data_IF_380179043472
#
_entry.id   IF_380179043472
#
_cell.length_a   1.000
_cell.length_b   1.000
_cell.length_c   1.000
_cell.angle_alpha   90.00
_cell.angle_beta   90.00
_cell.angle_gamma   90.00
#
_symmetry.space_group_name_H-M   'P 1'
#
loop_
_entity.id
_entity.type
_entity.pdbx_description
1 polymer ?
#
# COMPACT_ATOMS: atom_id res chain seq x y z
N UNK A 1 33.09 -4.30 -9.03
CA UNK A 1 34.05 -4.87 -10.11
C UNK A 1 32.18 -5.54 -11.03
N UNK A 2 32.00 -6.11 -10.24
CA UNK A 2 30.19 -6.53 -10.92
C UNK A 2 29.47 -5.61 -11.40
N UNK A 3 29.42 -4.41 -10.62
CA UNK A 3 28.33 -3.05 -10.58
C UNK A 3 28.48 -2.75 -12.40
N UNK A 4 29.82 -2.73 -12.73
CA UNK A 4 29.92 -1.77 -13.59
C UNK A 4 29.35 -3.04 -15.00
N UNK A 5 29.30 -4.19 -15.06
CA UNK A 5 29.07 -5.25 -15.86
C UNK A 5 27.49 -5.42 -16.07
N UNK A 6 26.73 -4.92 -14.99
CA UNK A 6 24.98 -4.96 -15.26
C UNK A 6 24.69 -3.78 -15.74
N UNK A 7 25.42 -2.60 -15.53
CA UNK A 7 24.90 -1.31 -16.09
C UNK A 7 25.20 -1.15 -17.49
N UNK A 8 25.82 -2.06 -18.49
CA UNK A 8 26.29 -2.03 -20.16
C UNK A 8 24.96 -2.85 -20.74
N UNK A 9 24.65 -3.91 -20.13
CA UNK A 9 23.75 -4.88 -20.99
C UNK A 9 22.46 -4.19 -21.39
N UNK A 10 21.79 -3.52 -20.09
CA UNK A 10 20.41 -2.75 -19.70
C UNK A 10 20.14 -1.46 -21.16
N UNK A 11 21.49 -0.39 -21.13
CA UNK A 11 21.49 0.12 -22.14
C UNK A 11 21.83 0.36 -23.48
N UNK A 12 21.21 -0.70 -24.24
CA UNK A 12 20.93 -0.65 -25.53
C UNK A 12 19.45 -1.17 -26.16
N UNK A 13 18.40 -0.59 -26.13
CA UNK A 13 17.80 -0.12 -26.82
C UNK A 13 17.10 1.47 -26.70
N UNK A 14 16.89 2.09 -27.53
CA UNK A 14 16.38 3.03 -27.44
C UNK A 14 16.60 4.71 -26.83
N UNK A 15 17.52 5.37 -27.60
CA UNK A 15 17.86 6.76 -27.29
C UNK A 15 17.12 7.47 -28.38
N UNK A 16 15.83 7.35 -27.91
CA UNK A 16 15.00 8.96 -28.02
C UNK A 16 15.21 10.18 -26.88
N UNK A 17 16.17 10.98 -26.92
CA UNK A 17 15.94 11.84 -26.07
C UNK A 17 14.57 12.74 -25.78
N UNK A 18 13.64 12.05 -24.89
CA UNK A 18 12.22 13.14 -24.76
C UNK A 18 12.69 14.28 -23.94
N UNK A 19 12.50 15.06 -24.43
CA UNK A 19 12.95 16.57 -23.51
C UNK A 19 12.23 16.57 -21.85
N UNK A 20 11.00 15.97 -21.88
CA UNK A 20 10.10 15.93 -21.19
C UNK A 20 10.61 14.82 -19.49
N UNK A 21 11.07 14.24 -19.92
CA UNK A 21 11.35 12.96 -18.57
C UNK A 21 11.27 13.17 -17.12
N UNK A 22 10.69 13.41 -16.36
CA UNK A 22 10.37 13.99 -14.81
C UNK A 22 11.05 12.57 -13.93
N UNK A 23 11.02 11.77 -14.91
CA UNK A 23 11.99 10.39 -13.31
C UNK A 23 13.47 11.00 -13.88
N UNK A 24 13.84 10.81 -12.65
CA UNK A 24 15.22 10.97 -12.54
C UNK A 24 15.94 9.74 -12.82
N UNK A 25 17.19 9.57 -13.11
CA UNK A 25 17.79 8.61 -14.15
C UNK A 25 18.03 7.32 -12.99
N UNK A 26 17.64 7.05 -12.12
CA UNK A 26 18.09 6.23 -10.37
C UNK A 26 16.57 5.52 -10.44
N UNK A 27 15.39 5.95 -11.71
CA UNK A 27 14.36 4.99 -11.53
C UNK A 27 14.51 4.39 -13.14
N UNK A 28 14.07 2.85 -13.30
CA UNK A 28 13.51 2.07 -14.40
C UNK A 28 12.46 2.87 -14.85
N UNK A 29 12.08 2.85 -16.28
CA UNK A 29 10.97 3.43 -16.77
C UNK A 29 10.43 2.54 -17.58
N UNK A 30 9.02 2.13 -17.57
CA UNK A 30 8.09 1.14 -18.17
C UNK A 30 6.99 2.34 -19.14
N UNK A 31 6.44 2.32 -20.29
CA UNK A 31 5.68 2.75 -20.92
C UNK A 31 4.05 1.86 -21.18
N UNK A 32 3.18 2.14 -20.32
CA UNK A 32 2.08 1.67 -19.91
C UNK A 32 1.41 1.69 -21.82
N UNK A 33 1.28 0.13 -22.22
CA UNK A 33 0.32 -0.35 -23.19
C UNK A 33 -1.08 0.61 -23.33
N UNK A 34 -1.48 0.38 -22.50
CA UNK A 34 -3.07 1.11 -22.63
C UNK A 34 -3.53 2.11 -22.66
N UNK A 35 -2.27 3.48 -21.52
CA UNK A 35 -2.96 4.62 -21.23
C UNK A 35 -1.64 5.49 -22.49
N UNK A 36 -1.06 4.86 -22.69
CA UNK A 36 0.42 5.35 -23.49
C UNK A 36 1.43 6.20 -22.35
N UNK A 37 1.14 6.44 -21.36
CA UNK A 37 2.15 6.87 -20.34
C UNK A 37 2.96 6.36 -19.75
N UNK A 38 4.61 7.10 -19.77
CA UNK A 38 5.75 6.50 -19.20
C UNK A 38 5.42 6.91 -17.93
N UNK A 39 5.90 5.90 -16.73
CA UNK A 39 6.09 5.50 -15.58
C UNK A 39 7.43 5.12 -15.28
N UNK A 40 7.84 5.80 -13.57
CA UNK A 40 9.34 5.11 -13.18
C UNK A 40 8.60 4.32 -11.99
N UNK A 41 9.92 3.41 -11.94
CA UNK A 41 9.18 2.03 -10.76
C UNK A 41 11.07 2.12 -10.13
N UNK A 42 10.80 1.88 -9.16
CA UNK A 42 11.76 1.85 -8.35
C UNK A 42 11.92 0.35 -7.04
N UNK A 43 12.48 -0.19 -6.99
CA UNK A 43 12.23 -1.59 -5.84
C UNK A 43 13.31 -0.99 -4.83
N UNK A 44 12.60 -0.99 -3.54
CA UNK A 44 13.53 -1.02 -2.04
C UNK A 44 13.25 -2.16 -0.86
N UNK A 45 14.53 -2.59 -0.88
CA UNK A 45 14.29 -3.55 0.40
C UNK A 45 14.85 -2.53 1.50
N UNK A 46 13.46 -2.63 2.38
CA UNK A 46 13.64 -2.26 3.77
C UNK A 46 13.10 -3.32 4.74
N UNK A 47 14.12 -4.33 5.58
CA UNK A 47 13.77 -4.85 5.81
C UNK A 47 12.48 -4.42 7.15
N UNK A 48 11.35 -5.35 7.65
CA UNK A 48 10.78 -5.06 8.75
C UNK A 48 9.54 -3.94 8.61
N UNK A 49 9.47 -4.22 7.14
CA UNK A 49 8.50 -2.80 7.06
C UNK A 49 7.15 -2.87 6.43
N UNK A 50 6.17 -2.31 7.44
CA UNK A 50 4.74 -2.35 7.36
C UNK A 50 4.06 -1.38 6.08
N UNK A 51 2.87 -1.83 5.43
CA UNK A 51 2.22 -1.52 3.99
C UNK A 51 2.46 0.53 4.38
N UNK A 52 1.83 0.79 5.66
CA UNK A 52 1.43 2.42 5.90
C UNK A 52 3.01 2.71 5.59
N UNK A 53 4.00 2.31 6.28
CA UNK A 53 5.29 2.48 6.25
C UNK A 53 5.83 2.46 4.75
N UNK A 54 6.12 1.82 4.05
CA UNK A 54 6.22 1.63 2.74
C UNK A 54 5.69 2.60 1.44
N UNK A 55 4.09 2.70 1.83
CA UNK A 55 3.58 3.63 0.87
C UNK A 55 4.17 5.55 1.24
N UNK A 56 3.94 5.79 2.77
CA UNK A 56 5.16 6.85 3.39
C UNK A 56 6.76 7.03 2.41
N UNK A 57 7.17 6.40 2.51
CA UNK A 57 8.35 5.53 1.87
C UNK A 57 8.16 6.45 0.40
N UNK A 58 7.10 5.64 -0.30
CA UNK A 58 7.26 6.29 -1.92
C UNK A 58 6.76 7.52 -1.80
N UNK A 59 5.55 7.86 -1.35
CA UNK A 59 5.05 9.29 -1.06
C UNK A 59 6.18 10.70 -0.72
N UNK A 60 6.87 10.37 -0.28
CA UNK A 60 8.55 11.10 0.23
C UNK A 60 9.12 11.12 -1.39
N UNK A 61 8.98 10.65 -1.97
CA UNK A 61 10.53 10.54 -3.04
C UNK A 61 9.22 10.99 -4.50
N UNK A 62 7.57 11.55 -4.05
CA UNK A 62 6.63 12.19 -5.25
C UNK A 62 6.45 10.70 -5.75
N UNK A 63 6.20 9.81 -5.55
CA UNK A 63 5.93 8.33 -5.95
C UNK A 63 4.39 7.97 -5.27
N UNK A 64 4.08 6.78 -5.85
CA UNK A 64 2.99 6.08 -4.76
C UNK A 64 3.59 4.34 -4.94
N UNK A 65 3.09 3.82 -3.84
CA UNK A 65 3.54 2.47 -3.93
C UNK A 65 2.76 1.87 -5.55
N UNK A 66 3.38 1.00 -5.87
CA UNK A 66 2.98 0.29 -7.60
C UNK A 66 1.70 -0.21 -7.41
N UNK A 67 1.47 0.63 -8.31
CA UNK A 67 -0.04 -0.09 -9.04
C UNK A 67 0.12 -1.08 -10.51
N UNK A 68 -0.66 -1.76 -10.51
CA UNK A 68 -0.26 -2.93 -12.13
C UNK A 68 -1.68 -3.04 -12.60
N UNK A 69 -1.50 -3.08 -13.65
CA UNK A 69 -2.78 -2.68 -15.09
C UNK A 69 -2.59 -3.55 -15.93
N UNK A 70 -1.48 -4.20 -15.99
CA UNK A 70 -1.48 -5.61 -17.79
C UNK A 70 -0.27 -6.66 -17.40
N UNK A 71 -0.29 -7.73 -17.83
CA UNK A 71 0.34 -8.74 -17.77
C UNK A 71 1.99 -8.18 -18.03
N UNK A 72 2.00 -7.19 -18.60
CA UNK A 72 3.49 -6.76 -19.63
C UNK A 72 3.84 -6.19 -18.23
N UNK A 73 3.28 -5.52 -17.68
CA UNK A 73 3.75 -4.56 -16.45
C UNK A 73 4.11 -5.36 -15.27
N UNK A 74 3.22 -6.22 -14.98
CA UNK A 74 3.56 -7.21 -13.98
C UNK A 74 4.67 -8.16 -14.31
N UNK A 75 4.83 -8.24 -15.54
CA UNK A 75 6.27 -9.23 -16.21
C UNK A 75 7.49 -8.04 -16.22
N UNK A 76 7.04 -6.96 -16.03
CA UNK A 76 8.21 -5.63 -15.83
C UNK A 76 8.79 -5.63 -14.80
N UNK A 77 7.40 -5.56 -13.55
CA UNK A 77 7.82 -5.58 -12.25
C UNK A 77 8.69 -6.68 -11.38
N UNK A 78 8.14 -8.03 -12.19
CA UNK A 78 8.11 -9.19 -11.79
C UNK A 78 10.53 -8.63 -12.11
N UNK A 79 10.87 -8.89 -13.09
CA UNK A 79 12.11 -8.51 -13.40
C UNK A 79 12.97 -7.54 -12.76
N UNK A 80 12.33 -6.19 -12.14
CA UNK A 80 12.74 -5.77 -11.54
C UNK A 80 13.02 -6.04 -10.38
N UNK A 81 12.09 -6.31 -9.89
CA UNK A 81 12.23 -6.66 -8.18
C UNK A 81 13.36 -8.08 -8.01
N UNK A 82 12.89 -9.14 -8.88
CA UNK A 82 13.75 -10.35 -9.08
C UNK A 82 14.93 -10.50 -8.04
N UNK A 83 16.28 -9.37 -8.71
CA UNK A 83 17.44 -9.80 -7.70
C UNK A 83 17.31 -9.14 -6.63
N UNK A 84 16.70 -8.37 -6.37
CA UNK A 84 16.57 -7.73 -4.78
C UNK A 84 15.48 -8.46 -3.84
N UNK A 85 14.52 -9.36 -4.26
CA UNK A 85 13.50 -10.16 -3.77
C UNK A 85 14.47 -11.19 -3.15
N UNK A 86 14.98 -11.94 -4.33
CA UNK A 86 16.10 -13.12 -4.30
C UNK A 86 17.18 -12.67 -2.77
N UNK A 87 17.69 -11.55 -3.02
CA UNK A 87 18.70 -11.24 -1.88
C UNK A 87 17.83 -10.99 -0.13
N UNK A 88 16.73 -10.59 -0.03
CA UNK A 88 16.89 -10.58 0.97
C UNK A 88 16.00 -11.62 1.06
N UNK A 89 15.34 -12.95 0.47
CA UNK A 89 14.57 -14.08 0.56
C UNK A 89 15.77 -15.10 0.87
N UNK A 90 17.33 -14.89 0.58
CA UNK A 90 17.66 -16.41 0.56
C UNK A 90 19.47 -15.32 1.54
N UNK A 91 19.73 -14.08 1.88
CA UNK A 91 20.45 -13.57 2.60
C UNK A 91 19.47 -13.19 4.29
N UNK A 92 19.81 -13.60 5.35
CA UNK A 92 19.51 -13.17 6.75
C UNK A 92 20.09 -11.96 7.14
N UNK A 93 21.16 -11.48 6.52
CA UNK A 93 21.69 -9.97 6.83
C UNK A 93 20.98 -9.36 6.13
N UNK A 94 20.31 -9.41 4.63
CA UNK A 94 19.88 -8.36 4.36
C UNK A 94 18.12 -8.51 4.75
N UNK A 95 17.12 -8.85 5.06
CA UNK A 95 16.21 -9.75 5.63
C UNK A 95 16.67 -10.56 6.81
N UNK A 96 16.17 -10.58 8.13
CA UNK A 96 15.93 -11.53 9.17
C UNK A 96 15.08 -12.41 8.64
N UNK A 97 15.39 -13.86 9.50
CA UNK A 97 14.50 -14.65 9.50
C UNK A 97 13.31 -14.33 10.23
N UNK A 98 12.12 -14.46 9.80
CA UNK A 98 10.55 -14.18 10.58
C UNK A 98 10.21 -15.36 11.09
N UNK A 99 10.58 -16.73 10.33
CA UNK A 99 9.66 -17.75 10.84
C UNK A 99 10.68 -19.09 10.95
N UNK A 100 10.54 -19.77 12.00
CA UNK A 100 11.75 -21.08 11.82
C UNK A 100 11.32 -21.61 11.10
N UNK A 101 12.50 -22.30 10.24
CA UNK A 101 12.12 -23.33 8.73
C UNK A 101 12.63 -24.81 9.43
N UNK A 102 11.12 -25.23 10.40
CA UNK A 102 11.14 -26.45 10.91
C UNK A 102 10.63 -27.26 9.82
N UNK A 103 9.68 -26.74 9.22
CA UNK A 103 9.14 -27.98 8.05
C UNK A 103 8.60 -26.78 6.32
N UNK A 104 8.46 -27.28 5.34
CA UNK A 104 8.27 -26.94 4.31
C UNK A 104 6.72 -25.76 4.64
N UNK A 105 5.83 -25.87 5.02
CA UNK A 105 5.07 -24.29 5.16
C UNK A 105 5.48 -23.25 6.20
N UNK A 106 6.42 -23.70 6.75
CA UNK A 106 7.12 -22.13 7.79
C UNK A 106 8.50 -21.74 6.80
N UNK A 107 8.95 -22.70 5.96
CA UNK A 107 9.86 -22.29 4.90
C UNK A 107 9.25 -21.41 4.20
N UNK A 108 8.04 -21.33 3.80
CA UNK A 108 7.20 -21.00 2.60
C UNK A 108 6.27 -20.12 3.39
N UNK A 109 6.49 -20.07 4.22
CA UNK A 109 6.08 -18.59 5.36
C UNK A 109 6.69 -17.32 5.33
N UNK A 110 7.77 -18.35 6.07
CA UNK A 110 9.45 -17.12 6.39
C UNK A 110 9.43 -16.40 4.99
N UNK A 111 9.41 -17.24 3.53
CA UNK A 111 10.15 -16.67 1.90
C UNK A 111 8.58 -15.52 1.57
N UNK A 112 7.73 -16.04 2.33
CA UNK A 112 6.20 -15.25 2.04
C UNK A 112 6.37 -13.30 2.37
N UNK A 113 6.85 -13.90 4.13
CA UNK A 113 7.17 -12.63 4.37
C UNK A 113 8.27 -11.88 4.44
N UNK A 114 8.91 -12.25 3.60
CA UNK A 114 10.51 -11.78 3.01
C UNK A 114 9.99 -11.13 1.25
N UNK A 115 8.62 -10.99 0.87
CA UNK A 115 7.97 -10.41 0.10
C UNK A 115 8.31 -9.12 0.06
N UNK A 116 7.58 -8.01 -1.14
CA UNK A 116 7.45 -6.90 -1.23
C UNK A 116 6.24 -6.29 -1.45
N UNK A 117 6.08 -5.27 -0.99
CA UNK A 117 4.53 -4.57 -1.08
C UNK A 117 4.19 -4.34 -1.97
N UNK A 118 2.87 -4.20 -2.61
CA UNK A 118 2.19 -3.43 -3.69
C UNK A 118 1.03 -2.41 -3.30
N UNK A 119 0.37 -1.87 -3.57
CA UNK A 119 -0.87 -0.93 -3.57
C UNK A 119 -2.15 -1.44 -3.87
N UNK A 120 -1.87 -2.82 -4.36
CA UNK A 120 -3.44 -3.18 -4.23
C UNK A 120 -4.34 -3.47 -2.97
N UNK A 121 -5.36 -2.88 -2.78
CA UNK A 121 -6.09 -3.63 -1.54
C UNK A 121 -7.31 -4.62 -1.75
N UNK A 122 -7.73 -5.21 -1.10
CA UNK A 122 -8.53 -6.35 -1.44
C UNK A 122 -9.36 -6.05 0.41
N UNK A 123 -10.41 -5.42 0.37
CA UNK A 123 -11.60 -5.61 1.89
C UNK A 123 -13.22 -6.15 1.60
N UNK A 124 -13.65 -7.47 1.90
CA UNK A 124 -14.72 -7.37 2.19
C UNK A 124 -15.35 -6.48 2.97
N UNK A 125 -16.53 -6.00 3.26
CA UNK A 125 -17.39 -5.18 3.88
C UNK A 125 -18.07 -5.75 5.09
N UNK A 126 -17.19 -6.36 6.18
CA UNK A 126 -18.04 -6.42 7.80
C UNK A 126 -19.41 -5.63 7.78
N UNK A 127 -20.39 -6.31 8.18
CA UNK A 127 -20.80 -7.42 8.50
C UNK A 127 -21.53 -8.39 6.84
N UNK A 128 -21.43 -9.49 7.53
CA UNK A 128 -22.09 -10.60 6.34
C UNK A 128 -23.31 -10.73 5.48
N UNK A 129 -24.23 -9.22 5.79
CA UNK A 129 -25.29 -8.88 4.10
C UNK A 129 -24.45 -8.48 2.89
N UNK A 130 -23.56 -8.05 2.81
CA UNK A 130 -22.43 -7.85 1.81
C UNK A 130 -21.42 -8.70 1.17
N UNK A 131 -21.46 -10.02 0.87
CA UNK A 131 -20.54 -10.48 0.04
C UNK A 131 -19.54 -9.38 -1.07
N UNK A 132 -19.39 -8.71 -1.32
CA UNK A 132 -18.86 -7.54 -2.28
C UNK A 132 -17.48 -7.57 -1.65
N UNK A 133 -16.61 -7.69 -2.50
CA UNK A 133 -15.20 -7.50 -2.47
C UNK A 133 -15.00 -6.09 -2.84
N UNK A 134 -14.08 -4.65 -2.26
CA UNK A 134 -14.00 -3.97 -3.08
C UNK A 134 -12.42 -4.31 -2.86
N UNK A 135 -12.16 -3.65 -4.10
CA UNK A 135 -10.33 -4.01 -4.82
C UNK A 135 -10.25 -2.60 -5.36
N UNK A 136 -8.92 -1.82 -4.99
CA UNK A 136 -8.57 -0.21 -5.25
C UNK A 136 -6.71 -0.40 -5.28
N UNK A 137 -6.90 0.49 -6.11
CA UNK A 137 -5.24 0.33 -6.13
C UNK A 137 -4.90 1.81 -4.96
N UNK A 138 -3.86 1.61 -4.57
CA UNK A 138 -3.54 3.04 -3.27
C UNK A 138 -3.36 4.81 -4.43
N UNK A 139 -3.10 4.59 -5.55
CA UNK A 139 -2.65 5.37 -6.46
C UNK A 139 -4.25 6.19 -7.14
N UNK A 140 -5.28 5.43 -6.99
CA UNK A 140 -6.23 5.78 -7.42
C UNK A 140 -6.73 4.62 -8.86
N UNK A 141 -5.99 4.24 -9.29
CA UNK A 141 -6.20 3.42 -10.61
C UNK A 141 -7.21 2.70 -10.82
N UNK A 142 -7.79 2.44 -12.09
CA UNK A 142 -8.66 0.85 -11.61
C UNK A 142 -8.07 -0.08 -11.81
N UNK A 143 -9.26 -0.44 -10.99
CA UNK A 143 -9.12 -2.27 -10.52
C UNK A 143 -9.03 -3.25 -11.83
N UNK A 144 -7.72 -3.06 -13.23
CA UNK A 144 -8.16 -4.05 -14.12
C UNK A 144 -7.09 -5.23 -14.45
N UNK A 145 -6.55 -5.08 -13.82
CA UNK A 145 -5.31 -6.36 -13.53
C UNK A 145 -5.37 -7.20 -12.22
N UNK A 146 -5.57 -8.70 -12.06
CA UNK A 146 -5.11 -9.24 -10.63
C UNK A 146 -6.76 -8.47 -9.97
N UNK A 147 -7.47 -7.94 -10.05
CA UNK A 147 -8.67 -8.54 -9.36
C UNK A 147 -9.58 -9.38 -9.37
N UNK A 148 -9.76 -9.76 -8.22
CA UNK A 148 -10.73 -11.65 -8.16
C UNK A 148 -11.96 -11.18 -7.03
N UNK A 149 -12.95 -11.12 -7.36
CA UNK A 149 -14.25 -10.99 -6.25
C UNK A 149 -14.69 -12.61 -6.00
N UNK A 150 -14.44 -13.18 -6.15
CA UNK A 150 -14.82 -15.04 -5.75
C UNK A 150 -14.21 -15.55 -5.41
N UNK A 151 -14.76 -16.52 -4.15
CA UNK A 151 -14.28 -17.67 -3.34
C UNK A 151 -12.95 -18.09 -4.04
N UNK A 152 -11.88 -18.64 -3.24
CA UNK A 152 -11.09 -18.94 -3.91
C UNK A 152 -10.58 -20.65 -2.70
N UNK A 153 -10.14 -21.44 -4.02
CA UNK A 153 -10.03 -22.60 -3.55
C UNK A 153 -8.61 -23.00 -4.34
N UNK A 154 -7.51 -23.79 -3.42
CA UNK A 154 -6.28 -24.02 -3.47
C UNK A 154 -6.09 -25.32 -4.86
N UNK A 155 -7.26 -25.68 -5.70
CA UNK A 155 -6.84 -25.98 -7.16
C UNK A 155 -7.21 -24.87 -7.90
N UNK A 156 -7.59 -23.60 -7.58
CA UNK A 156 -7.60 -22.60 -8.79
C UNK A 156 -6.35 -21.68 -9.17
N UNK A 157 -6.23 -21.65 -10.75
CA UNK A 157 -5.02 -20.82 -10.94
C UNK A 157 -5.94 -19.78 -10.85
N UNK A 158 -5.42 -18.65 -10.65
CA UNK A 158 -6.05 -17.07 -10.49
C UNK A 158 -4.95 -15.97 -10.77
N UNK A 159 -4.18 -16.07 -12.09
CA UNK A 159 -3.16 -15.40 -11.96
C UNK A 159 -3.31 -13.47 -11.72
N UNK A 160 -2.76 -13.09 -11.34
CA UNK A 160 -0.99 -13.31 -10.63
C UNK A 160 -1.11 -13.72 -9.35
N UNK A 161 -1.69 -14.30 -8.49
CA UNK A 161 -2.42 -14.95 -7.17
C UNK A 161 -1.65 -16.02 -6.93
N UNK A 162 -0.44 -16.19 -5.65
CA UNK A 162 -0.02 -17.15 -5.45
C UNK A 162 -1.10 -18.23 -5.21
N UNK A 163 -0.71 -19.91 -5.26
CA UNK A 163 -1.76 -20.52 -5.14
C UNK A 163 -2.72 -20.40 -3.67
N UNK A 164 -3.86 -21.05 -3.20
CA UNK A 164 -4.96 -20.49 -2.52
C UNK A 164 -4.92 -18.92 -2.10
N UNK A 165 -4.31 -17.67 -3.44
CA UNK A 165 -4.73 -16.78 -2.81
C UNK A 165 -5.54 -16.13 -4.25
N UNK A 166 -6.02 -14.94 -3.73
CA UNK A 166 -6.33 -14.65 -2.21
C UNK A 166 -6.80 -15.30 -0.98
N UNK A 167 -6.85 -15.29 -0.22
CA UNK A 167 -7.11 -15.92 0.56
C UNK A 167 -8.27 -15.06 2.29
N UNK A 168 -7.66 -14.10 2.52
CA UNK A 168 -8.08 -13.53 3.92
C UNK A 168 -9.21 -12.61 3.46
N UNK A 169 -10.77 -12.84 2.86
CA UNK A 169 -11.24 -11.91 2.40
C UNK A 169 -12.38 -12.50 1.59
N UNK A 170 -12.05 -13.77 1.60
CA UNK A 170 -13.65 -14.36 1.09
C UNK A 170 -14.51 -15.62 1.51
N UNK A 171 -13.18 -16.23 2.30
CA UNK A 171 -13.44 -17.56 2.89
C UNK A 171 -13.63 -17.58 4.47
N UNK A 172 -14.95 -17.81 5.12
CA UNK A 172 -15.11 -18.28 6.58
C UNK A 172 -14.14 -19.09 7.17
N UNK A 173 -12.86 -18.95 6.57
CA UNK A 173 -11.89 -20.24 7.27
C UNK A 173 -10.79 -19.21 7.82
N UNK A 174 -11.08 -17.49 7.54
CA UNK A 174 -10.08 -16.68 8.01
C UNK A 174 -9.94 -16.99 9.78
N UNK A 175 -10.19 -17.46 10.62
CA UNK A 175 -9.54 -17.09 11.94
C UNK A 175 -8.30 -16.71 12.40
N UNK A 176 -8.63 -15.23 11.68
CA UNK A 176 -7.05 -14.57 11.20
C UNK A 176 -6.94 -13.12 11.50
N UNK A 177 -5.99 -12.04 10.89
CA UNK A 177 -6.85 -10.81 10.69
C UNK A 177 -6.56 -10.51 9.38
N UNK A 178 -7.44 -9.41 9.10
CA UNK A 178 -8.03 -9.32 7.81
C UNK A 178 -6.27 -9.04 6.89
N UNK A 179 -6.51 -9.72 5.73
CA UNK A 179 -5.49 -9.53 4.63
C UNK A 179 -6.15 -8.49 3.89
N UNK A 180 -5.76 -7.21 4.25
CA UNK A 180 -6.86 -6.20 3.18
C UNK A 180 -5.11 -5.91 2.21
N UNK A 181 -3.94 -5.92 2.11
CA UNK A 181 -2.76 -5.79 1.48
C UNK A 181 -2.13 -6.43 1.03
N UNK A 182 -1.94 -6.03 -0.19
CA UNK A 182 -1.02 -7.32 -0.92
C UNK A 182 0.61 -7.34 -1.32
N UNK A 183 1.07 -8.52 -1.50
CA UNK A 183 2.91 -8.14 -1.52
C UNK A 183 2.71 -9.21 -2.70
N UNK A 184 4.39 -8.93 -3.42
CA UNK A 184 4.48 -9.84 -4.46
C UNK A 184 5.74 -10.81 -3.28
N UNK A 185 5.36 -12.07 -3.35
CA UNK A 185 6.44 -13.16 -2.84
C UNK A 185 7.35 -13.58 -3.73
N UNK A 186 7.11 -13.73 -5.11
CA UNK A 186 7.65 -14.27 -5.93
C UNK A 186 7.87 -13.20 -7.21
N UNK A 187 8.84 -13.42 -7.42
CA UNK A 187 9.61 -12.56 -8.70
C UNK A 187 10.79 -13.37 -9.41
N UNK A 188 10.90 -13.57 -10.70
CA UNK A 188 11.65 -14.12 -11.79
C UNK A 188 11.85 -13.37 -12.96
N UNK A 189 13.11 -13.25 -12.82
CA UNK A 189 14.11 -12.63 -14.61
C UNK A 189 13.03 -13.36 -15.49
N UNK A 190 12.85 -14.58 -15.30
CA UNK A 190 11.21 -14.49 -16.78
C UNK A 190 10.26 -13.47 -16.97
N UNK A 191 10.43 -12.93 -15.43
CA UNK A 191 8.91 -12.06 -15.61
C UNK A 191 7.62 -12.75 -15.24
N UNK A 192 7.66 -13.91 -14.24
CA UNK A 192 6.62 -14.19 -13.16
C UNK A 192 6.41 -13.54 -11.84
N UNK A 193 5.35 -12.86 -11.58
CA UNK A 193 4.88 -12.54 -10.43
C UNK A 193 4.28 -13.70 -9.64
N UNK A 194 4.19 -13.96 -8.19
CA UNK A 194 3.38 -14.29 -7.52
C UNK A 194 2.59 -12.93 -6.16
N UNK A 195 1.28 -12.86 -6.22
CA UNK A 195 1.13 -12.24 -5.25
C UNK A 195 0.05 -13.07 -3.98
N UNK A 196 0.14 -12.21 -2.90
CA UNK A 196 -0.38 -12.78 -1.73
C UNK A 196 -1.00 -11.08 -1.29
N UNK A 197 -2.32 -12.13 -0.42
CA UNK A 197 -2.92 -11.09 0.46
C UNK A 197 -2.18 -11.17 1.76
N UNK A 198 -2.18 -10.00 2.23
CA UNK A 198 -1.46 -10.26 3.91
C UNK A 198 -2.08 -9.23 4.68
N UNK A 199 -1.96 -9.54 6.23
CA UNK A 199 -2.48 -8.39 7.05
C UNK A 199 -1.57 -6.64 6.57
N UNK A 200 -1.93 -5.80 6.82
CA UNK A 200 -1.63 -4.69 6.47
C UNK A 200 -0.67 -3.72 7.28
N UNK A 201 -0.94 -4.28 8.70
CA UNK A 201 0.01 -4.79 9.75
C UNK A 201 1.63 -5.29 9.82
N UNK A 202 1.45 -5.88 8.85
CA UNK A 202 2.28 -7.27 8.73
C UNK A 202 3.95 -6.53 8.48
N UNK A 203 5.07 -7.02 9.07
CA UNK A 203 6.31 -6.56 8.80
C UNK A 203 6.81 -7.36 7.45
N UNK A 204 6.94 -7.15 6.69
CA UNK A 204 7.91 -7.69 5.19
C UNK A 204 8.85 -6.95 4.76
N UNK A 205 9.56 -7.79 3.76
CA UNK A 205 11.40 -7.20 3.01
C UNK A 205 11.02 -5.66 2.42
N UNK A 206 10.14 -5.34 1.70
CA UNK A 206 10.48 -4.19 1.04
C UNK A 206 8.94 -3.74 0.12
N UNK A 207 9.19 -2.90 -0.49
CA UNK A 207 8.41 -2.27 -1.50
C UNK A 207 8.82 -1.90 -2.66
N UNK A 208 7.76 -1.83 -3.60
CA UNK A 208 7.98 -0.86 -4.91
C UNK A 208 7.08 -0.04 -5.51
N UNK A 209 7.91 1.14 -5.85
CA UNK A 209 7.43 2.22 -5.49
C UNK A 209 7.27 2.92 -7.57
N UNK A 210 5.67 3.45 -7.72
CA UNK A 210 5.55 4.12 -9.09
C UNK A 210 5.51 5.40 -9.03
N UNK A 211 5.68 6.68 -10.23
CA UNK A 211 5.37 7.19 -10.50
C UNK A 211 5.40 7.72 -11.74
N UNK A 212 4.41 8.90 -11.97
CA UNK A 212 4.17 9.20 -13.63
C UNK A 212 5.74 10.07 -13.92
N UNK A 213 6.29 9.82 -15.06
CA UNK A 213 7.10 10.71 -15.95
C UNK A 213 7.61 11.56 -17.05
N UNK A 214 6.05 11.72 -17.63
CA UNK A 214 5.26 12.44 -18.17
C UNK A 214 4.73 13.71 -17.62
N UNK A 215 5.28 15.19 -18.19
CA UNK A 215 5.57 16.07 -17.39
C UNK A 215 4.65 16.78 -16.18
N UNK A 216 4.58 17.08 -15.16
CA UNK A 216 3.63 18.16 -13.83
C UNK A 216 2.35 16.75 -14.07
N UNK A 217 2.52 16.28 -12.60
CA UNK A 217 1.45 16.16 -11.95
C UNK A 217 2.14 17.33 -10.71
N UNK A 218 1.04 18.49 -10.65
CA UNK A 218 1.02 19.70 -10.09
C UNK A 218 0.47 18.39 -8.80
N UNK A 219 1.61 18.28 -7.95
CA UNK A 219 1.10 18.17 -6.96
C UNK A 219 0.45 19.54 -5.85
N UNK A 220 -0.21 19.76 -6.60
CA UNK A 220 -1.21 20.93 -6.02
C UNK A 220 -1.55 20.62 -4.49
N UNK A 221 -0.64 21.30 -3.74
CA UNK A 221 -0.13 21.78 -2.35
C UNK A 221 -2.03 22.04 -2.06
N UNK A 222 -2.06 20.74 -1.00
CA UNK A 222 -3.24 20.47 -0.13
C UNK A 222 -3.43 21.95 0.32
N UNK A 223 -4.67 22.29 0.41
CA UNK A 223 -5.12 23.53 0.81
C UNK A 223 -5.24 24.92 0.56
N UNK A 224 -5.09 24.81 -1.27
CA UNK A 224 -5.30 25.66 -2.05
C UNK A 224 -6.65 26.01 -2.34
N UNK A 225 -7.73 25.32 -2.01
CA UNK A 225 -9.69 25.16 -2.32
C UNK A 225 -9.94 25.58 -1.19
N UNK A 226 -9.58 25.96 -0.25
CA UNK A 226 -10.60 27.36 0.83
C UNK A 226 -10.90 26.40 1.92
N UNK A 227 -9.53 25.16 2.44
CA UNK A 227 -9.82 23.74 3.48
C UNK A 227 -9.59 24.29 4.26
N UNK A 228 -10.44 24.63 5.43
CA UNK A 228 -10.06 24.86 6.73
C UNK A 228 -8.38 24.31 7.31
N UNK A 229 -7.92 25.78 7.83
CA UNK A 229 -6.11 25.51 8.17
C UNK A 229 -6.24 25.74 9.60
N UNK A 230 -5.88 24.44 10.33
CA UNK A 230 -5.55 24.37 12.03
C UNK A 230 -4.03 23.95 11.90
N UNK A 231 -3.73 24.26 12.88
CA UNK A 231 -1.84 23.78 13.17
C UNK A 231 -0.81 23.27 12.49
N UNK A 232 -1.03 23.76 11.46
CA UNK A 232 -0.09 23.52 10.14
C UNK A 232 -0.66 22.54 8.98
N UNK A 233 -1.76 22.47 9.56
CA UNK A 233 -2.51 21.11 8.13
C UNK A 233 -3.82 21.70 7.74
N UNK A 234 -4.21 21.35 6.71
CA UNK A 234 -5.50 21.64 5.92
C UNK A 234 -6.40 20.81 6.01
N UNK A 235 -7.79 20.47 5.92
CA UNK A 235 -8.98 19.66 6.61
C UNK A 235 -9.31 19.45 5.81
N UNK A 236 -10.49 18.29 5.22
CA UNK A 236 -11.87 18.48 4.75
C UNK A 236 -12.01 17.05 4.28
N UNK A 237 -13.37 16.71 4.81
CA UNK A 237 -14.18 15.74 4.64
C UNK A 237 -14.68 15.14 3.67
N UNK A 238 -14.61 14.44 3.16
CA UNK A 238 -15.85 13.41 1.30
C UNK A 238 -16.51 12.59 1.89
N UNK A 239 -17.37 12.74 1.14
CA UNK A 239 -18.68 11.74 1.19
C UNK A 239 -18.06 10.01 0.50
N UNK A 240 -18.29 9.45 0.95
CA UNK A 240 -18.45 8.12 0.50
C UNK A 240 -19.54 7.55 -0.15
N UNK A 241 -19.74 7.03 -1.39
CA UNK A 241 -20.86 6.40 -1.92
C UNK A 241 -21.16 4.91 -1.65
N UNK A 242 -22.51 5.42 -0.63
CA UNK A 242 -22.96 4.38 0.55
C UNK A 242 -22.16 4.21 2.06
N UNK A 243 -21.88 3.75 2.86
CA UNK A 243 -20.69 3.06 3.79
C UNK A 243 -20.21 2.02 3.17
N UNK A 244 -18.60 3.32 2.94
CA UNK A 244 -17.27 3.01 2.02
C UNK A 244 -16.65 2.10 3.21
N UNK A 245 -15.26 1.22 2.78
CA UNK A 245 -14.30 1.21 4.16
C UNK A 245 -13.09 1.93 3.50
N UNK A 246 -12.13 1.93 4.39
CA UNK A 246 -11.15 2.55 4.86
C UNK A 246 -10.19 3.13 3.55
N UNK A 247 -9.96 2.36 2.99
CA UNK A 247 -9.31 1.96 1.31
C UNK A 247 -9.79 2.83 0.42
N UNK A 248 -11.10 2.76 0.47
CA UNK A 248 -12.02 3.80 -0.75
C UNK A 248 -11.80 5.35 -0.51
N UNK A 249 -11.42 5.86 1.26
CA UNK A 249 -11.24 6.99 1.62
C UNK A 249 -9.79 7.04 1.87
N UNK A 250 -8.89 6.46 1.85
CA UNK A 250 -7.52 6.70 1.63
C UNK A 250 -7.08 7.06 0.17
N UNK A 251 -8.00 6.38 -0.55
CA UNK A 251 -7.60 6.48 -2.26
C UNK A 251 -8.47 8.02 -2.50
N UNK A 252 -9.65 8.16 -2.15
CA UNK A 252 -10.46 9.26 -2.32
C UNK A 252 -9.55 10.57 -1.73
N UNK A 253 -8.99 10.62 -0.24
CA UNK A 253 -7.74 11.57 0.16
C UNK A 253 -6.37 11.47 -1.08
N UNK A 254 -6.28 10.30 -0.89
CA UNK A 254 -4.98 10.67 -2.05
C UNK A 254 -4.79 11.41 -3.27
N UNK A 255 -6.61 11.15 -4.00
CA UNK A 255 -6.96 11.98 -4.98
C UNK A 255 -6.26 13.56 -5.20
N UNK A 256 -6.60 13.98 -4.04
CA UNK A 256 -6.62 15.27 -3.31
C UNK A 256 -5.14 15.70 -2.94
N UNK A 257 -3.83 14.72 -3.00
CA UNK A 257 -2.50 14.53 -2.63
C UNK A 257 -2.43 15.22 -1.23
N UNK A 258 -3.92 14.53 -0.56
CA UNK A 258 -3.96 14.57 0.80
C UNK A 258 -4.01 12.89 1.71
N UNK A 259 -3.78 13.12 3.22
CA UNK A 259 -3.79 12.01 3.35
C UNK A 259 -5.21 11.95 4.25
N UNK A 260 -5.25 10.47 5.05
CA UNK A 260 -6.59 10.40 5.96
C UNK A 260 -5.96 11.12 6.88
N UNK A 261 -7.06 11.88 7.67
CA UNK A 261 -6.84 12.58 8.37
C UNK A 261 -5.84 12.57 9.99
N UNK A 262 -4.84 12.87 10.44
CA UNK A 262 -4.03 12.46 11.93
C UNK A 262 -4.47 13.67 12.49
N UNK A 263 -4.79 13.75 14.08
CA UNK A 263 -5.21 14.25 14.83
C UNK A 263 -4.47 14.69 15.82
N UNK A 264 -3.99 15.58 16.53
CA UNK A 264 -2.60 16.31 17.19
C UNK A 264 -3.42 17.42 18.39
N UNK A 265 -4.28 17.57 18.23
CA UNK A 265 -4.75 18.40 19.04
C UNK A 265 -6.13 18.43 19.39
N UNK A 266 -6.50 19.56 20.65
CA UNK A 266 -8.30 19.53 20.30
C UNK A 266 -8.97 20.44 19.64
N UNK A 267 -7.95 21.36 18.59
CA UNK A 267 -8.45 22.29 17.83
C UNK A 267 -8.70 21.69 16.33
N UNK A 268 -7.65 20.33 15.86
CA UNK A 268 -7.37 19.65 15.10
C UNK A 268 -9.03 18.58 15.09
N UNK A 269 -9.32 18.10 16.09
CA UNK A 269 -10.35 17.10 16.52
C UNK A 269 -11.48 18.32 16.76
N UNK A 270 -11.96 19.30 17.12
CA UNK A 270 -12.94 20.03 16.59
C UNK A 270 -13.41 20.56 15.13
N UNK A 271 -12.10 20.59 14.32
CA UNK A 271 -12.67 21.21 13.02
C UNK A 271 -12.74 19.70 12.18
N UNK A 272 -11.93 18.42 12.82
CA UNK A 272 -12.39 17.45 11.82
C UNK A 272 -13.76 16.71 12.34
N UNK A 273 -14.23 16.98 13.43
CA UNK A 273 -15.59 16.94 13.87
C UNK A 273 -16.54 17.16 13.12
N UNK A 274 -16.21 18.32 12.92
CA UNK A 274 -17.32 19.77 12.01
C UNK A 274 -17.58 19.41 10.68
N UNK A 275 -16.32 19.43 10.02
CA UNK A 275 -16.44 19.00 8.81
C UNK A 275 -16.87 17.54 8.73
N UNK A 276 -17.38 16.68 8.96
CA UNK A 276 -17.65 15.15 9.35
C UNK A 276 -18.89 14.97 9.35
N UNK A 277 -19.38 16.17 9.97
CA UNK A 277 -21.10 16.43 10.34
C UNK A 277 -21.41 16.91 9.18
N UNK A 278 -20.85 18.29 8.87
CA UNK A 278 -20.95 19.22 7.86
C UNK A 278 -21.73 18.38 6.39
N UNK A 279 -20.59 17.57 6.49
CA UNK A 279 -20.18 16.61 4.77
C UNK A 279 -21.58 15.37 5.22
N UNK A 280 -22.28 14.95 6.06
CA UNK A 280 -22.73 13.88 6.69
C UNK A 280 -24.78 14.96 6.69
N UNK A 281 -24.64 16.13 6.65
CA UNK A 281 -25.94 17.17 5.97
C UNK A 281 -26.26 16.84 7.35
N UNK A 282 -25.52 17.06 8.59
CA UNK A 282 -26.04 17.43 9.95
C UNK A 282 -25.77 16.06 10.91
N UNK A 283 -25.98 14.89 9.75
CA UNK A 283 -26.15 13.85 10.86
C UNK A 283 -24.93 13.32 12.33
N UNK A 284 -24.99 13.65 12.92
CA UNK A 284 -24.26 13.58 14.01
C UNK A 284 -23.72 11.87 14.15
N UNK A 285 -24.52 10.91 14.04
CA UNK A 285 -24.20 9.50 14.16
C UNK A 285 -23.56 9.08 12.84
N UNK A 286 -23.27 9.73 11.69
CA UNK A 286 -22.41 9.27 10.68
C UNK A 286 -21.08 9.54 11.04
N UNK A 287 -20.13 7.99 10.92
CA UNK A 287 -18.98 8.25 11.00
C UNK A 287 -18.12 8.56 9.59
N UNK A 288 -16.99 8.97 9.93
CA UNK A 288 -15.66 9.53 9.05
C UNK A 288 -14.85 8.31 9.29
N UNK A 289 -13.88 7.81 8.17
CA UNK A 289 -12.60 7.71 8.30
C UNK A 289 -11.81 8.25 8.34
N UNK A 290 -10.36 7.76 9.62
CA UNK A 290 -9.63 8.93 10.11
C UNK A 290 -8.51 7.90 10.04
N UNK A 291 -6.80 8.15 9.70
CA UNK A 291 -5.85 7.42 9.25
C UNK A 291 -4.78 6.56 10.38
N UNK A 292 -5.85 6.52 11.62
CA UNK A 292 -5.42 5.96 13.22
C UNK A 292 -5.70 4.85 12.92
N UNK A 293 -4.74 3.82 13.13
CA UNK A 293 -4.73 2.33 13.31
C UNK A 293 -3.84 1.89 14.30
N UNK A 294 -3.97 0.61 14.72
CA UNK A 294 -3.66 0.01 15.79
C UNK A 294 -3.23 -1.67 15.39
N UNK A 295 -2.10 -1.72 16.03
CA UNK A 295 -1.54 -3.00 15.69
C UNK A 295 -2.36 -4.42 16.25
N UNK A 296 -2.90 -5.12 15.61
CA UNK A 296 -3.23 -6.22 16.07
C UNK A 296 -3.01 -6.94 17.06
N UNK A 297 -3.77 -7.97 17.88
CA UNK A 297 -2.99 -8.99 18.77
C UNK A 297 -3.04 -8.77 20.42
N UNK A 298 -3.87 -7.53 20.63
CA UNK A 298 -3.72 -6.84 22.21
C UNK A 298 -2.50 -5.95 22.47
N UNK A 299 -1.63 -5.45 21.34
CA UNK A 299 -0.84 -4.32 21.26
C UNK A 299 -1.75 -2.95 21.79
N UNK A 300 -0.93 -2.36 22.37
CA UNK A 300 -1.44 -0.94 22.48
C UNK A 300 -0.49 -0.01 21.45
N UNK A 301 -0.34 -0.39 20.45
CA UNK A 301 0.43 0.48 19.67
C UNK A 301 -0.55 0.85 18.45
N UNK A 302 -0.45 2.19 18.79
CA UNK A 302 -1.40 2.88 17.47
C UNK A 302 -0.35 3.89 16.77
N UNK A 303 -0.83 3.93 15.61
CA UNK A 303 0.46 4.73 14.73
C UNK A 303 -0.83 5.58 13.17
N UNK A 304 -0.42 6.26 13.38
CA UNK A 304 -1.26 7.17 12.40
C UNK A 304 -0.11 7.09 10.85
N UNK A 305 -1.26 7.03 9.50
CA UNK A 305 -0.81 6.82 8.19
C UNK A 305 0.27 7.75 7.57
N UNK A 306 0.36 8.83 8.28
CA UNK A 306 1.22 9.65 8.00
C UNK A 306 2.19 9.82 8.64
N UNK A 307 2.50 8.70 9.27
CA UNK A 307 3.68 8.38 10.45
C UNK A 307 4.24 9.50 11.38
N UNK A 308 3.11 9.89 11.72
CA UNK A 308 3.13 10.78 12.80
C UNK A 308 2.88 10.20 14.48
N UNK A 309 3.62 11.01 15.20
CA UNK A 309 2.86 10.27 16.68
C UNK A 309 1.72 10.33 17.04
N UNK A 310 1.39 9.56 17.80
CA UNK A 310 0.02 9.46 18.17
C UNK A 310 0.41 9.88 19.87
N UNK A 311 -0.14 11.49 19.87
CA UNK A 311 0.53 12.57 20.82
C UNK A 311 -1.09 12.94 21.88
N UNK A 312 -1.85 12.58 21.39
CA UNK A 312 -3.77 13.15 21.82
C UNK A 312 -4.52 12.49 21.74
N UNK A 313 -5.02 12.54 22.62
CA UNK A 313 -5.99 11.77 22.95
C UNK A 313 -5.20 10.32 24.10
N UNK A 314 -4.14 10.37 24.08
CA UNK A 314 -3.42 9.06 24.82
C UNK A 314 -4.33 9.51 26.59
N UNK A 315 -5.41 9.08 26.79
CA UNK A 315 -5.56 8.99 28.18
C UNK A 315 -4.36 8.49 29.20
N UNK A 316 -3.87 8.58 29.98
CA UNK A 316 -3.17 8.82 31.12
C UNK A 316 -4.00 7.23 31.17
N UNK A 317 -3.30 5.81 31.35
CA UNK A 317 -3.29 4.39 32.17
C UNK A 317 -3.68 4.99 33.42
N UNK A 318 -4.37 4.36 34.13
CA UNK A 318 -4.86 5.14 35.52
C UNK A 318 -4.01 4.09 36.09
N UNK A 319 -2.83 4.97 36.44
CA UNK A 319 -2.14 3.96 37.88
C UNK A 319 -3.16 3.60 39.02
N UNK A 320 -3.19 2.61 38.84
CA UNK A 320 -3.34 1.71 40.16
C UNK A 320 -3.10 1.48 41.44
N UNK A 321 -2.56 2.91 41.50
CA UNK A 321 -2.23 3.20 43.64
C UNK A 321 -2.73 2.12 43.94
N UNK A 322 -2.58 1.06 44.63
CA UNK A 322 -3.04 0.36 45.80
C UNK A 322 -3.61 1.04 46.89
N UNK A 323 -4.53 1.16 47.57
CA UNK A 323 -4.85 1.44 49.12
C UNK A 323 -5.14 -0.06 49.49
#
# INVERSE_FOLDING_TARGET
MMEAFLKKEINHKNNEHNENNQCTDDWTTFRNPKDGHLYGYKVFVEDMINYFQAELRCRSMGAEIVSIHSAEENSFVAKLAAPLLAECQNNPLICAERVPHIDKAHELLDHILRGFWIGLHRNQFYPFYNPAVVQVWSDRSECDYGCYEGEVYCDMNIEPWGNCDPSGTNSSHGHGQSEDCTGIYLATSSGIAKWNDLACNQKIGGFICKKPCDGEHKHDVCGKDGWPYVDGKAFHAFPLHSPGNYWQALSICHKHDAQVASIHSNEENKITSALAIGQAGGNISACSWIGLHSAHGGSKERFWDDGSSVDFGKHLEVRNEFF
#
